data_IF_861311561115
#
_entry.id   IF_861311561115
#
_cell.length_a   1.000
_cell.length_b   1.000
_cell.length_c   1.000
_cell.angle_alpha   90.00
_cell.angle_beta   90.00
_cell.angle_gamma   90.00
#
_symmetry.space_group_name_H-M   'P 1'
#
loop_
_entity.id
_entity.type
_entity.pdbx_description
1 polymer ?
#
# COMPACT_ATOMS: atom_id res chain seq x y z
N UNK A 1 -1.59 1.89 -0.38
CA UNK A 1 -1.81 0.72 -0.05
C UNK A 1 -0.54 -0.10 -1.00
N UNK A 2 -0.48 -0.23 -2.20
CA UNK A 2 0.86 -1.72 -2.94
C UNK A 2 2.14 -1.32 -2.29
N UNK A 3 2.48 -0.22 -2.00
CA UNK A 3 3.82 -0.13 -0.90
C UNK A 3 3.72 -0.56 0.22
N UNK A 4 2.92 -1.08 1.32
CA UNK A 4 2.33 -0.98 2.51
C UNK A 4 2.74 -2.81 2.42
N UNK A 5 1.93 -3.08 1.25
CA UNK A 5 1.88 -4.69 1.46
C UNK A 5 3.37 -5.60 1.07
N UNK A 6 4.05 -4.47 0.24
CA UNK A 6 5.38 -5.15 0.06
C UNK A 6 6.54 -4.86 1.02
N UNK A 7 6.66 -3.52 1.66
CA UNK A 7 7.53 -3.13 2.66
C UNK A 7 7.00 -3.48 3.75
N UNK A 8 6.14 -3.82 4.41
CA UNK A 8 5.63 -4.05 6.21
C UNK A 8 4.45 -5.39 5.65
N UNK A 9 3.52 -5.88 5.05
CA UNK A 9 2.96 -7.18 5.42
C UNK A 9 4.15 -8.09 5.44
N UNK A 10 4.67 -8.88 3.54
CA UNK A 10 5.77 -9.18 3.03
C UNK A 10 7.04 -9.44 4.07
N UNK A 11 7.42 -7.88 4.56
CA UNK A 11 8.62 -8.09 5.24
C UNK A 11 8.59 -8.97 6.55
N UNK A 12 7.15 -8.46 7.40
CA UNK A 12 6.88 -9.46 8.33
C UNK A 12 6.46 -11.14 7.95
N UNK A 13 5.75 -10.89 7.33
CA UNK A 13 5.37 -12.66 6.81
C UNK A 13 6.78 -13.07 6.61
N UNK A 14 7.72 -12.84 5.75
CA UNK A 14 9.02 -13.84 5.66
C UNK A 14 9.85 -13.49 7.00
N UNK A 15 10.20 -12.61 8.04
CA UNK A 15 10.57 -12.66 9.53
C UNK A 15 9.50 -13.60 10.10
N UNK A 16 8.88 -13.71 10.29
CA UNK A 16 7.84 -14.81 10.74
C UNK A 16 8.00 -16.31 10.31
N UNK A 17 8.18 -16.56 8.68
CA UNK A 17 8.16 -17.58 7.87
C UNK A 17 10.06 -18.23 8.70
N UNK A 18 10.85 -17.05 9.10
CA UNK A 18 11.89 -17.29 9.32
C UNK A 18 12.20 -17.78 10.66
N UNK A 19 11.59 -17.12 11.64
CA UNK A 19 11.04 -17.53 12.93
C UNK A 19 10.85 -18.72 13.34
N UNK A 20 9.87 -19.87 12.23
CA UNK A 20 9.14 -21.17 12.29
C UNK A 20 10.57 -21.61 11.40
N UNK A 21 11.71 -22.14 10.97
CA UNK A 21 12.51 -22.83 10.68
C UNK A 21 12.43 -23.86 10.66
N UNK A 22 12.18 -24.48 12.23
CA UNK A 22 12.53 -25.26 12.55
C UNK A 22 11.17 -26.33 12.82
N UNK A 23 10.06 -25.75 12.25
CA UNK A 23 8.82 -26.16 12.17
C UNK A 23 8.28 -25.95 10.33
N UNK A 24 8.73 -27.19 9.60
CA UNK A 24 8.09 -27.19 8.31
C UNK A 24 7.23 -26.96 8.11
N UNK A 25 6.38 -27.60 8.59
CA UNK A 25 4.49 -27.40 8.39
C UNK A 25 4.33 -25.55 8.63
N UNK A 26 4.27 -25.52 10.06
CA UNK A 26 4.04 -24.13 10.48
C UNK A 26 4.81 -23.09 9.10
N UNK A 27 5.59 -23.09 9.13
CA UNK A 27 6.31 -22.21 7.85
C UNK A 27 5.82 -22.16 6.32
N UNK A 28 5.48 -23.39 6.27
CA UNK A 28 5.09 -23.21 4.68
C UNK A 28 3.80 -23.00 4.87
N UNK A 29 2.52 -22.91 5.49
CA UNK A 29 1.73 -21.99 5.89
C UNK A 29 1.87 -20.61 5.98
N UNK A 30 2.64 -20.30 6.88
CA UNK A 30 3.03 -18.43 7.00
C UNK A 30 3.71 -17.96 5.29
N UNK A 31 4.54 -18.58 4.73
CA UNK A 31 5.28 -18.44 3.56
C UNK A 31 4.34 -18.12 2.21
N UNK A 32 2.92 -19.39 2.23
CA UNK A 32 1.94 -19.24 1.40
C UNK A 32 0.92 -18.15 1.38
N UNK A 33 1.02 -17.37 2.41
CA UNK A 33 -0.17 -16.76 2.74
C UNK A 33 -0.09 -15.53 2.58
N UNK A 34 0.67 -15.19 1.63
CA UNK A 34 1.09 -13.48 0.85
C UNK A 34 -0.12 -13.13 0.24
N UNK A 35 -0.95 -13.69 -0.49
CA UNK A 35 -1.90 -13.12 -1.17
C UNK A 35 -3.47 -12.74 -0.34
N UNK A 36 -3.30 -13.89 0.86
CA UNK A 36 -4.13 -13.49 2.01
C UNK A 36 -4.19 -12.51 2.53
N UNK A 37 -3.11 -12.24 3.25
CA UNK A 37 -2.83 -11.40 3.22
C UNK A 37 -2.99 -10.14 3.08
N UNK A 38 -2.89 -9.99 1.69
CA UNK A 38 -3.10 -8.67 1.02
C UNK A 38 -4.69 -8.70 0.89
N UNK A 39 -5.80 -9.47 0.73
CA UNK A 39 -7.04 -9.34 0.71
C UNK A 39 -7.86 -8.55 1.68
N UNK A 40 -8.67 -8.26 1.71
CA UNK A 40 -9.62 -7.25 2.54
C UNK A 40 -10.58 -8.57 3.04
N UNK A 41 -11.18 -8.30 4.07
CA UNK A 41 -12.02 -9.52 4.99
C UNK A 41 -12.88 -9.78 4.63
N UNK A 42 -13.97 -8.40 3.84
CA UNK A 42 -15.21 -8.10 3.37
C UNK A 42 -15.12 -9.23 1.98
N UNK A 43 -14.35 -8.79 1.21
CA UNK A 43 -13.83 -9.47 -0.20
C UNK A 43 -13.73 -10.99 -0.48
N UNK A 44 -13.18 -11.56 0.24
CA UNK A 44 -12.93 -13.16 0.52
C UNK A 44 -14.09 -13.62 0.51
N UNK A 45 -13.92 -14.28 -0.83
CA UNK A 45 -15.71 -15.32 -1.40
C UNK A 45 -16.05 -16.43 -0.99
N UNK A 46 -14.52 -17.05 -0.07
CA UNK A 46 -14.77 -18.56 -0.26
C UNK A 46 -14.10 -18.67 1.46
N UNK A 47 -15.61 -19.74 2.20
CA UNK A 47 -15.49 -19.88 4.14
C UNK A 47 -14.29 -20.43 4.11
N UNK A 48 -13.53 -21.17 3.27
CA UNK A 48 -12.23 -21.86 3.74
C UNK A 48 -11.14 -20.98 4.16
N UNK A 49 -11.07 -19.58 3.22
CA UNK A 49 -9.88 -19.06 3.16
C UNK A 49 -10.15 -17.79 4.16
N UNK A 50 -11.43 -17.70 4.57
CA UNK A 50 -11.49 -17.18 5.87
C UNK A 50 -11.35 -17.36 7.14
N UNK A 51 -11.35 -18.82 7.26
CA UNK A 51 -11.04 -19.98 8.19
C UNK A 51 -9.33 -19.72 8.07
N UNK A 52 -8.90 -20.06 7.45
CA UNK A 52 -7.33 -19.84 7.04
C UNK A 52 -6.54 -18.61 7.19
N UNK A 53 -7.25 -17.42 7.03
CA UNK A 53 -6.70 -16.38 7.84
C UNK A 53 -7.23 -15.91 8.85
N UNK A 54 -8.65 -16.27 10.00
CA UNK A 54 -8.35 -16.05 10.74
C UNK A 54 -7.83 -16.35 11.93
N UNK A 55 -7.39 -18.34 11.48
CA UNK A 55 -6.07 -18.90 11.88
C UNK A 55 -4.81 -18.51 11.79
N UNK A 56 -4.34 -18.18 10.96
CA UNK A 56 -2.93 -17.32 10.87
C UNK A 56 -3.22 -16.25 11.48
N UNK A 57 -4.03 -15.99 11.78
CA UNK A 57 -3.54 -14.13 12.27
C UNK A 57 -3.91 -14.79 13.87
N UNK A 58 -4.63 -15.31 14.40
CA UNK A 58 -4.93 -15.66 15.87
C UNK A 58 -3.62 -16.54 16.50
N UNK A 59 -2.53 -17.31 15.13
CA UNK A 59 -1.87 -17.65 15.53
C UNK A 59 -0.23 -16.66 15.62
N UNK A 60 -0.62 -15.55 14.56
CA UNK A 60 0.76 -15.17 14.59
C UNK A 60 0.07 -13.12 15.03
N UNK A 61 0.68 -13.46 16.08
CA UNK A 61 0.25 -11.42 16.46
C UNK A 61 0.59 -10.65 15.73
N UNK A 62 2.50 -10.70 15.15
CA UNK A 62 3.28 -9.70 14.78
C UNK A 62 2.58 -9.72 13.04
N UNK A 63 1.85 -10.75 12.46
CA UNK A 63 0.78 -10.39 11.00
C UNK A 63 -0.33 -10.13 11.16
N UNK A 64 -0.98 -10.17 12.02
CA UNK A 64 -2.67 -9.62 13.08
C UNK A 64 -2.21 -8.03 12.85
N UNK A 65 -1.35 -8.42 13.09
CA UNK A 65 -0.69 -6.19 13.88
C UNK A 65 -0.85 -5.53 12.55
N UNK A 66 -0.20 -5.73 11.81
CA UNK A 66 0.18 -5.39 10.43
C UNK A 66 -1.04 -5.54 9.50
N UNK A 67 -1.68 -6.50 9.66
CA UNK A 67 -3.24 -6.47 8.75
C UNK A 67 -4.28 -6.00 9.12
N UNK A 68 -4.34 -5.78 10.84
CA UNK A 68 -5.15 -4.39 11.43
C UNK A 68 -4.82 -3.18 10.79
N UNK A 69 -3.19 -2.68 11.19
CA UNK A 69 -2.96 -1.37 10.80
C UNK A 69 -3.02 -0.90 9.10
N UNK A 70 -2.54 -1.68 8.40
CA UNK A 70 -3.05 -1.67 6.92
C UNK A 70 -4.53 -1.47 6.54
N UNK A 71 -5.32 -1.90 7.47
CA UNK A 71 -6.97 -1.84 7.35
C UNK A 71 -7.16 -0.07 8.05
N UNK A 72 -6.55 0.12 9.22
CA UNK A 72 -6.83 1.23 9.44
C UNK A 72 -6.39 2.69 9.18
N UNK A 73 -5.22 2.04 8.33
CA UNK A 73 -4.39 2.97 7.00
C UNK A 73 -5.59 3.32 6.21
N UNK A 74 -5.94 2.65 5.19
CA UNK A 74 -6.67 2.50 4.64
C UNK A 74 -8.13 3.85 4.60
N UNK A 75 -8.95 3.57 6.14
CA UNK A 75 -9.43 4.30 7.15
C UNK A 75 -9.57 5.83 6.59
N UNK A 76 -7.83 6.33 6.78
CA UNK A 76 -7.36 7.55 6.65
C UNK A 76 -8.17 8.42 5.08
N UNK A 77 -8.28 7.72 3.74
CA UNK A 77 -8.81 8.00 2.58
C UNK A 77 -10.05 8.07 2.70
N UNK A 78 -11.06 7.71 3.60
CA UNK A 78 -12.31 8.30 4.09
C UNK A 78 -13.03 9.27 4.66
N UNK A 79 -11.83 9.71 5.29
CA UNK A 79 -12.30 10.93 5.89
C UNK A 79 -12.48 12.13 5.44
N UNK A 80 -13.34 13.29 6.11
CA UNK A 80 -13.82 14.56 5.11
C UNK A 80 -13.22 15.51 6.11
N UNK A 81 -12.59 15.20 6.60
CA UNK A 81 -11.49 16.27 7.65
C UNK A 81 -10.20 16.43 7.96
N UNK A 82 -9.51 17.82 7.43
CA UNK A 82 -8.04 17.66 7.41
C UNK A 82 -7.41 17.23 9.21
N UNK A 83 -8.33 17.55 10.02
CA UNK A 83 -7.97 17.49 11.54
C UNK A 83 -8.23 15.93 12.00
N UNK A 84 -9.76 15.29 11.35
CA UNK A 84 -9.61 14.15 11.44
C UNK A 84 -8.94 13.19 11.16
N UNK A 85 -8.20 13.45 9.57
CA UNK A 85 -7.18 12.26 8.85
C UNK A 85 -5.71 12.82 10.14
N UNK A 86 -5.23 14.41 10.39
CA UNK A 86 -4.13 14.31 11.31
C UNK A 86 -4.26 13.53 12.67
N UNK A 87 -5.55 13.61 13.49
CA UNK A 87 -5.76 12.79 14.87
C UNK A 87 -5.45 11.21 14.11
N UNK A 88 -6.21 10.87 13.14
CA UNK A 88 -6.34 9.46 12.69
C UNK A 88 -5.12 8.88 12.71
N UNK A 89 -4.35 9.65 11.83
CA UNK A 89 -2.97 9.21 11.47
C UNK A 89 -1.99 9.66 12.70
N UNK A 90 -1.83 10.54 14.30
CA UNK A 90 -0.98 10.57 15.24
C UNK A 90 -1.51 9.01 16.05
N UNK A 91 -3.00 8.34 16.29
CA UNK A 91 -3.15 6.86 16.45
C UNK A 91 -2.61 6.10 15.76
N UNK A 92 -2.58 5.92 14.38
CA UNK A 92 -2.06 5.25 13.89
C UNK A 92 -0.55 5.02 13.51
N UNK A 93 0.31 6.02 13.87
CA UNK A 93 1.35 6.13 14.05
C UNK A 93 2.03 5.74 15.50
N UNK A 94 0.88 6.14 16.76
CA UNK A 94 1.57 5.83 17.63
C UNK A 94 1.36 3.89 17.96
N UNK A 95 0.59 3.65 17.26
CA UNK A 95 0.11 2.08 17.83
C UNK A 95 0.71 1.29 16.86
N UNK A 96 1.67 1.59 15.48
CA UNK A 96 2.53 1.87 14.91
C UNK A 96 4.02 1.73 15.20
N UNK A 97 4.25 2.55 16.58
CA UNK A 97 5.48 2.50 17.37
C UNK A 97 5.21 1.66 18.51
N UNK A 98 3.98 1.31 18.93
CA UNK A 98 4.02 0.45 20.00
C UNK A 98 4.18 -0.85 19.25
N UNK A 99 3.78 -1.13 18.60
CA UNK A 99 3.83 -2.56 18.08
C UNK A 99 5.57 -3.28 18.17
N UNK A 100 6.21 -2.01 18.54
CA UNK A 100 7.48 -2.61 18.18
C UNK A 100 7.87 -3.46 17.02
N UNK A 101 7.29 -3.54 15.56
CA UNK A 101 7.58 -4.04 14.94
C UNK A 101 8.21 -2.91 13.95
N UNK A 102 9.39 -3.45 13.23
CA UNK A 102 10.59 -2.58 13.00
C UNK A 102 9.93 -2.27 11.35
N UNK A 103 9.19 -3.25 10.37
CA UNK A 103 9.10 -3.10 8.99
C UNK A 103 7.60 -1.58 9.52
N UNK A 104 6.99 -1.75 9.94
CA UNK A 104 6.06 -0.94 10.25
C UNK A 104 6.49 0.30 10.97
N UNK A 105 7.06 0.45 11.62
CA UNK A 105 7.58 2.03 12.63
C UNK A 105 8.76 2.50 11.63
N UNK A 106 9.68 2.03 10.50
CA UNK A 106 10.00 2.59 9.59
C UNK A 106 9.13 2.97 8.20
N UNK A 107 8.28 2.58 7.78
CA UNK A 107 7.18 2.78 7.07
C UNK A 107 5.93 4.06 7.42
N UNK A 108 5.69 4.19 8.80
CA UNK A 108 5.43 5.52 9.67
C UNK A 108 6.17 6.41 9.44
N UNK A 109 7.15 6.04 10.03
CA UNK A 109 8.07 7.25 9.60
C UNK A 109 8.59 7.76 8.15
N UNK A 110 8.88 7.38 6.97
CA UNK A 110 8.35 7.37 5.84
C UNK A 110 7.21 7.87 4.92
N UNK A 111 6.64 7.74 6.12
CA UNK A 111 5.03 8.20 5.56
C UNK A 111 4.67 9.92 5.96
N UNK A 112 4.94 9.88 7.09
CA UNK A 112 4.70 10.89 8.18
C UNK A 112 5.25 12.40 6.77
N UNK A 113 6.35 13.06 6.52
CA UNK A 113 6.41 13.76 5.16
C UNK A 113 5.22 14.05 4.02
N UNK A 114 4.60 13.13 4.02
CA UNK A 114 3.26 13.10 2.83
C UNK A 114 1.96 13.98 4.04
N UNK A 115 2.26 13.40 4.90
CA UNK A 115 1.06 13.71 5.63
C UNK A 115 0.35 15.07 5.17
N UNK A 116 0.72 16.11 5.05
CA UNK A 116 -0.23 17.14 4.70
C UNK A 116 -0.84 17.17 3.21
N UNK A 117 -0.28 16.17 2.18
CA UNK A 117 -1.16 15.71 1.11
C UNK A 117 -2.08 15.24 1.26
N UNK A 118 -2.01 14.00 2.09
CA UNK A 118 -3.08 12.83 2.54
C UNK A 118 -4.50 13.57 3.08
N UNK A 119 -3.83 14.49 4.07
CA UNK A 119 -5.12 15.70 4.60
C UNK A 119 -5.61 16.54 3.77
N UNK A 120 -4.86 17.09 2.82
CA UNK A 120 -5.47 17.86 1.85
C UNK A 120 -6.40 17.14 0.99
N UNK A 121 -5.78 15.70 1.11
CA UNK A 121 -6.83 14.77 -0.22
C UNK A 121 -8.21 14.65 0.24
N UNK A 122 -8.45 14.91 1.69
CA UNK A 122 -9.75 14.87 2.46
C UNK A 122 -10.81 16.42 1.89
N UNK A 123 -10.20 17.28 1.49
CA UNK A 123 -10.67 18.78 1.21
C UNK A 123 -10.70 18.19 -0.69
N UNK A 124 -9.98 18.01 -0.75
CA UNK A 124 -9.86 18.11 -2.78
C UNK A 124 -9.56 16.47 -2.67
N UNK A 125 -10.89 15.87 -3.20
CA UNK A 125 -10.83 14.62 -3.59
C UNK A 125 -10.16 14.13 -4.89
N UNK A 126 -9.38 14.25 -5.24
CA UNK A 126 -8.70 14.17 -6.64
C UNK A 126 -7.98 13.02 -7.24
N UNK A 127 -8.58 12.40 -7.77
CA UNK A 127 -8.53 10.74 -8.08
C UNK A 127 -7.34 11.24 -9.03
N UNK A 128 -6.15 9.67 -9.27
CA UNK A 128 -5.41 9.65 -10.12
C UNK A 128 -5.54 9.47 -11.27
N UNK A 129 -6.65 8.94 -11.77
CA UNK A 129 -7.41 8.37 -12.71
C UNK A 129 -6.95 9.07 -14.14
N UNK A 130 -6.82 10.71 -14.02
CA UNK A 130 -6.65 11.35 -15.38
C UNK A 130 -5.10 11.46 -15.95
N UNK A 131 -4.09 11.71 -14.07
CA UNK A 131 -2.81 11.92 -13.87
C UNK A 131 -2.22 10.02 -14.73
N UNK A 132 -2.93 8.69 -14.42
CA UNK A 132 -3.04 7.48 -14.85
C UNK A 132 -2.85 7.90 -16.22
N UNK A 133 -4.26 8.24 -16.68
CA UNK A 133 -4.30 8.04 -18.26
C UNK A 133 -3.05 9.04 -18.81
N UNK A 134 -2.73 10.03 -18.59
CA UNK A 134 -1.99 11.01 -19.05
C UNK A 134 -0.72 10.35 -19.01
N UNK A 135 0.05 9.73 -17.90
CA UNK A 135 1.06 8.53 -18.14
C UNK A 135 1.13 7.42 -18.73
N UNK A 136 -0.15 6.80 -19.07
CA UNK A 136 -0.52 5.34 -19.81
C UNK A 136 -0.10 6.36 -20.84
N UNK A 137 -0.91 7.34 -21.63
CA UNK A 137 -0.42 7.87 -23.18
C UNK A 137 0.74 8.36 -23.58
N UNK A 138 1.44 8.69 -22.66
CA UNK A 138 2.79 8.58 -22.47
C UNK A 138 3.67 7.53 -23.35
N UNK A 139 3.13 6.66 -22.01
CA UNK A 139 4.18 4.97 -22.34
C UNK A 139 4.03 4.50 -23.82
N UNK A 140 2.62 5.48 -23.94
CA UNK A 140 2.52 4.60 -25.56
C UNK A 140 2.87 5.71 -26.93
N UNK A 141 3.28 6.69 -26.41
CA UNK A 141 4.47 7.44 -27.37
C UNK A 141 5.81 6.98 -27.00
N UNK A 142 5.96 6.36 -26.08
CA UNK A 142 7.37 5.85 -26.19
C UNK A 142 7.50 4.62 -26.60
N UNK A 143 6.68 3.85 -26.61
CA UNK A 143 6.54 2.59 -27.41
C UNK A 143 6.52 2.53 -28.85
N UNK A 144 5.54 3.27 -28.99
CA UNK A 144 5.59 3.33 -30.79
C UNK A 144 6.64 3.96 -31.59
N UNK A 145 7.35 4.81 -30.31
CA UNK A 145 8.48 5.70 -31.43
C UNK A 145 9.76 4.50 -30.76
N UNK A 146 9.67 3.08 -30.41
CA UNK A 146 10.75 2.13 -30.36
C UNK A 146 11.96 2.57 -29.34
N UNK A 147 11.50 4.11 -28.17
CA UNK A 147 12.31 4.81 -27.88
C UNK A 147 13.19 6.13 -28.66
N UNK A 148 13.51 7.64 -27.62
CA UNK A 148 13.59 8.51 -28.19
C UNK A 148 15.18 8.49 -27.61
N UNK A 149 15.78 9.11 -28.64
CA UNK A 149 16.97 9.60 -28.60
C UNK A 149 17.27 11.18 -27.88
N UNK A 150 16.43 12.03 -27.93
CA UNK A 150 16.31 13.33 -27.58
C UNK A 150 15.13 13.46 -26.85
N UNK A 151 15.88 13.91 -25.71
CA UNK A 151 14.46 14.07 -24.30
C UNK A 151 13.81 15.53 -24.89
N UNK A 152 14.06 16.42 -25.73
CA UNK A 152 13.78 17.72 -25.99
C UNK A 152 12.39 17.38 -26.99
N UNK A 153 13.01 16.61 -27.93
CA UNK A 153 11.70 15.82 -28.97
C UNK A 153 10.74 15.26 -28.01
N UNK A 154 11.35 14.39 -27.46
CA UNK A 154 10.27 13.51 -26.54
C UNK A 154 9.02 14.73 -25.56
N UNK A 155 9.71 15.27 -25.12
CA UNK A 155 8.78 16.38 -24.02
C UNK A 155 7.79 17.27 -25.36
N UNK A 156 8.43 17.16 -26.69
CA UNK A 156 7.56 18.20 -27.83
C UNK A 156 6.79 17.45 -28.03
N UNK A 157 6.73 16.12 -28.11
CA UNK A 157 5.65 14.73 -28.75
C UNK A 157 4.45 14.66 -27.44
N UNK A 158 4.95 14.89 -26.34
CA UNK A 158 4.28 14.88 -25.05
C UNK A 158 3.10 15.86 -24.93
N UNK A 159 3.59 17.15 -25.32
CA UNK A 159 3.18 18.42 -25.05
C UNK A 159 2.25 18.46 -26.75
N UNK A 160 2.37 18.45 -27.64
CA UNK A 160 1.58 18.10 -28.70
C UNK A 160 0.59 16.71 -28.60
N UNK A 161 0.58 15.93 -27.39
CA UNK A 161 -0.35 14.91 -26.96
C UNK A 161 -0.86 15.39 -26.18
N UNK A 162 -0.60 16.87 -25.64
CA UNK A 162 -1.58 17.16 -24.30
C UNK A 162 -1.43 18.75 -24.38
N UNK A 163 -2.26 19.47 -25.25
CA UNK A 163 -2.55 20.91 -25.96
C UNK A 163 -2.85 21.85 -25.03
N UNK A 164 -3.65 21.46 -23.59
CA UNK A 164 -4.32 22.08 -22.54
C UNK A 164 -5.51 22.45 -23.05
N UNK A 165 -6.76 22.50 -22.28
CA UNK A 165 -7.76 23.10 -22.70
C UNK A 165 -7.56 24.66 -22.74
N UNK A 166 -7.44 25.12 -23.78
CA UNK A 166 -7.76 26.48 -24.47
C UNK A 166 -8.37 27.59 -23.15
#
# INVERSE_FOLDING_TARGET
MAKYGREVIDRVRVDEANRLRHDKKARKVVKTARWLLLRNRETIGREEDHVRLNELLAANQSLMTVYVLRDELKGLWRLSSPEAARTAWNDWARKARDSAIPALMRFATRLEPYLAGIAAATVWRLNTSVLEGINNRIKVIKRMAYGFRDDAYFFLKIRAAFPGIP
#
